data_IF_876514803167
#
_entry.id   IF_876514803167
#
_cell.length_a   1.000
_cell.length_b   1.000
_cell.length_c   1.000
_cell.angle_alpha   90.00
_cell.angle_beta   90.00
_cell.angle_gamma   90.00
#
_symmetry.space_group_name_H-M   'P 1'
#
loop_
_entity.id
_entity.type
_entity.pdbx_description
1 polymer ?
#
# COMPACT_ATOMS: atom_id res chain seq x y z
N UNK A 1 -12.08 -27.01 -0.66
CA UNK A 1 -11.37 -27.08 0.81
C UNK A 1 -11.44 -25.70 1.28
N UNK A 2 -11.96 -25.30 2.22
CA UNK A 2 -11.17 -23.40 2.53
C UNK A 2 -10.15 -22.68 3.11
N UNK A 3 -9.95 -21.86 2.25
CA UNK A 3 -8.46 -20.96 2.78
C UNK A 3 -8.21 -21.33 4.39
N UNK A 4 -9.69 -20.95 5.23
CA UNK A 4 -9.12 -21.05 6.57
C UNK A 4 -8.67 -22.43 7.32
N UNK A 5 -9.65 -23.56 6.48
CA UNK A 5 -9.40 -24.68 7.18
C UNK A 5 -8.07 -25.04 6.12
N UNK A 6 -7.43 -24.35 5.54
CA UNK A 6 -5.60 -25.16 5.38
C UNK A 6 -4.92 -24.03 6.13
N UNK A 7 -5.26 -23.12 6.24
CA UNK A 7 -4.40 -22.20 7.36
C UNK A 7 -4.57 -22.84 8.45
N UNK A 8 -5.59 -23.24 9.38
CA UNK A 8 -5.62 -24.09 10.33
C UNK A 8 -4.82 -25.27 10.39
N UNK A 9 -5.10 -26.48 9.70
CA UNK A 9 -4.45 -27.29 9.33
C UNK A 9 -2.80 -27.22 8.99
N UNK A 10 -2.25 -26.32 8.84
CA UNK A 10 -0.84 -25.87 8.67
C UNK A 10 -0.16 -25.19 9.92
N UNK A 11 -1.19 -24.39 11.09
CA UNK A 11 -0.67 -24.26 11.79
C UNK A 11 -0.68 -22.70 11.57
N UNK A 12 -1.32 -21.77 10.30
CA UNK A 12 -0.90 -20.76 10.01
C UNK A 12 -2.19 -19.44 10.54
N UNK A 13 -1.02 -18.50 10.47
CA UNK A 13 -2.26 -17.17 11.34
C UNK A 13 -2.99 -16.83 10.15
N UNK A 14 -3.90 -16.12 9.98
CA UNK A 14 -4.90 -15.27 9.23
C UNK A 14 -5.51 -14.34 9.46
N UNK A 15 -5.51 -13.24 8.94
CA UNK A 15 -6.27 -11.96 9.10
C UNK A 15 -7.19 -11.93 8.02
N UNK A 16 -8.59 -12.33 7.55
CA UNK A 16 -9.87 -12.18 6.96
C UNK A 16 -10.59 -11.02 6.65
N UNK A 17 -10.49 -10.01 5.75
CA UNK A 17 -11.49 -8.85 5.88
C UNK A 17 -12.47 -9.27 4.89
N UNK A 18 -13.64 -9.16 5.60
CA UNK A 18 -14.66 -9.47 5.03
C UNK A 18 -15.62 -7.88 4.64
N UNK A 19 -16.12 -7.85 3.43
CA UNK A 19 -17.26 -6.77 3.07
C UNK A 19 -18.78 -6.58 3.78
N UNK A 20 -18.97 -5.45 4.13
CA UNK A 20 -20.26 -5.24 4.55
C UNK A 20 -21.38 -5.94 3.79
N UNK A 21 -22.14 -6.91 4.12
CA UNK A 21 -23.10 -7.77 3.68
C UNK A 21 -24.80 -7.21 4.27
N UNK A 22 -25.81 -7.44 3.33
CA UNK A 22 -26.48 -7.25 4.08
C UNK A 22 -27.11 -7.53 5.89
N UNK A 23 -26.81 -8.90 6.19
CA UNK A 23 -26.74 -9.87 7.14
C UNK A 23 -25.83 -9.18 8.14
N UNK A 24 -24.84 -8.66 8.27
CA UNK A 24 -23.41 -8.70 8.74
C UNK A 24 -24.31 -7.41 9.80
N UNK A 25 -24.48 -6.30 9.94
CA UNK A 25 -24.82 -5.44 11.06
C UNK A 25 -25.45 -6.02 12.48
N UNK A 26 -26.27 -7.19 11.92
CA UNK A 26 -26.83 -7.92 13.25
C UNK A 26 -24.82 -8.43 14.36
N UNK A 27 -23.97 -8.73 13.35
CA UNK A 27 -22.72 -9.14 14.27
C UNK A 27 -22.28 -7.79 14.63
N UNK A 28 -22.28 -6.72 14.11
CA UNK A 28 -21.83 -5.06 14.71
C UNK A 28 -22.56 -4.86 16.06
N UNK A 29 -23.72 -5.27 16.34
CA UNK A 29 -24.72 -4.78 17.12
C UNK A 29 -24.55 -5.91 18.39
N UNK A 30 -24.25 -7.25 17.53
CA UNK A 30 -23.61 -7.70 18.79
C UNK A 30 -22.26 -7.68 19.99
N UNK A 31 -21.47 -6.39 19.05
CA UNK A 31 -20.18 -6.13 19.42
C UNK A 31 -20.35 -5.46 20.96
N UNK A 32 -19.92 -5.61 21.88
CA UNK A 32 -19.51 -4.88 23.33
C UNK A 32 -18.29 -3.88 22.87
N UNK A 33 -18.16 -3.14 23.87
CA UNK A 33 -17.31 -2.38 24.09
C UNK A 33 -16.25 -1.81 23.19
N UNK A 34 -17.24 -0.64 22.64
CA UNK A 34 -16.13 0.19 21.64
C UNK A 34 -15.76 1.11 22.05
N UNK A 35 -13.91 0.84 21.36
CA UNK A 35 -12.72 1.17 21.86
C UNK A 35 -12.54 2.92 20.39
N UNK A 36 -12.08 3.80 20.88
CA UNK A 36 -11.46 4.76 19.84
C UNK A 36 -10.44 4.23 18.93
N UNK A 37 -10.63 4.24 17.77
CA UNK A 37 -9.46 3.65 16.99
C UNK A 37 -8.69 4.61 16.29
N UNK A 38 -7.13 4.59 16.14
CA UNK A 38 -6.68 5.64 15.89
C UNK A 38 -5.50 5.16 14.83
N UNK A 39 -5.25 5.27 13.52
CA UNK A 39 -4.35 4.48 13.13
C UNK A 39 -2.76 4.24 13.18
N UNK A 40 -2.30 3.23 12.92
CA UNK A 40 -0.86 3.19 13.17
C UNK A 40 0.09 4.54 12.74
N UNK A 41 -0.10 5.37 11.95
CA UNK A 41 0.82 6.84 11.57
C UNK A 41 0.09 7.67 11.99
N UNK A 42 -1.03 7.45 13.39
CA UNK A 42 -1.22 8.76 13.84
C UNK A 42 -0.87 8.13 15.62
N UNK A 43 -0.59 6.75 16.01
CA UNK A 43 0.01 6.41 16.78
C UNK A 43 1.68 6.53 16.95
N UNK A 44 2.08 6.40 16.07
CA UNK A 44 3.76 6.74 16.13
C UNK A 44 3.91 8.32 15.99
N UNK A 45 4.97 8.77 17.09
CA UNK A 45 5.57 9.37 16.96
C UNK A 45 6.36 9.96 16.01
N UNK A 46 5.96 11.27 15.13
CA UNK A 46 6.39 11.79 14.23
C UNK A 46 8.15 12.49 14.34
N UNK A 47 9.04 12.37 14.01
CA UNK A 47 9.86 13.46 13.96
C UNK A 47 9.41 14.69 13.64
N UNK A 48 10.20 15.31 14.66
CA UNK A 48 9.80 17.24 14.33
C UNK A 48 10.35 17.66 13.01
N UNK A 49 9.55 17.29 12.33
CA UNK A 49 9.63 17.75 10.40
C UNK A 49 8.75 18.87 10.41
N UNK A 50 9.19 20.49 9.97
CA UNK A 50 8.54 21.40 9.11
C UNK A 50 7.39 20.61 8.39
N UNK A 51 6.09 20.79 8.68
CA UNK A 51 4.95 20.25 7.95
C UNK A 51 4.73 21.09 6.60
N UNK A 52 5.13 20.75 5.64
CA UNK A 52 4.65 21.20 4.02
C UNK A 52 3.18 21.75 4.16
N UNK A 53 3.25 23.19 3.45
CA UNK A 53 2.30 23.31 3.33
C UNK A 53 0.69 22.68 2.29
N UNK A 54 -0.02 22.25 3.25
CA UNK A 54 -1.05 21.58 2.71
C UNK A 54 -1.54 22.37 0.89
N UNK A 55 -1.73 21.80 -0.22
CA UNK A 55 -1.83 22.96 -1.27
C UNK A 55 -3.95 22.12 -0.91
N UNK A 56 -3.99 23.25 -1.66
CA UNK A 56 -5.41 23.26 -1.35
C UNK A 56 -6.81 22.26 -2.06
N UNK A 57 -7.16 21.66 -1.87
CA UNK A 57 -7.73 20.12 -2.75
C UNK A 57 -8.92 20.34 -3.59
N UNK A 58 -8.07 20.62 -4.50
CA UNK A 58 -9.28 21.41 -5.65
C UNK A 58 -9.69 20.07 -6.38
N UNK A 59 -9.80 18.24 -6.15
CA UNK A 59 -10.66 17.65 -6.50
C UNK A 59 -11.75 17.66 -5.62
N UNK A 60 -11.71 18.14 -4.45
CA UNK A 60 -12.99 18.43 -3.29
C UNK A 60 -14.04 19.42 -3.96
N UNK A 61 -13.02 20.29 -4.19
CA UNK A 61 -14.03 21.79 -4.61
C UNK A 61 -15.03 21.30 -6.17
N UNK A 62 -13.84 20.96 -6.76
CA UNK A 62 -14.70 20.15 -8.13
C UNK A 62 -15.65 19.19 -7.77
N UNK A 63 -15.55 18.10 -6.95
CA UNK A 63 -16.64 17.70 -6.74
C UNK A 63 -17.73 18.02 -5.68
N UNK A 64 -17.82 18.81 -5.45
CA UNK A 64 -18.93 19.63 -4.77
C UNK A 64 -19.69 20.38 -5.30
N UNK A 65 -18.22 21.23 -6.38
CA UNK A 65 -19.33 21.78 -7.57
C UNK A 65 -20.06 21.26 -8.38
N UNK A 66 -19.89 19.89 -8.85
CA UNK A 66 -20.13 19.17 -9.62
C UNK A 66 -21.55 18.23 -8.96
N UNK A 67 -21.61 18.05 -7.93
CA UNK A 67 -23.17 18.10 -6.81
C UNK A 67 -23.06 16.46 -6.19
N UNK A 68 -21.52 16.13 -6.73
CA UNK A 68 -21.38 14.96 -5.82
C UNK A 68 -21.35 14.90 -4.20
N UNK A 69 -21.78 13.63 -3.61
CA UNK A 69 -21.76 13.35 -1.96
C UNK A 69 -20.28 13.40 -1.39
N UNK A 70 -19.95 14.05 -0.40
CA UNK A 70 -18.86 14.39 0.36
C UNK A 70 -19.20 13.34 1.66
N UNK A 71 -17.92 12.60 1.95
CA UNK A 71 -18.00 12.17 2.96
C UNK A 71 -16.97 12.41 4.10
N UNK A 72 -17.48 12.69 5.13
CA UNK A 72 -16.43 13.27 6.14
C UNK A 72 -16.45 11.68 7.01
N UNK A 73 -15.36 11.80 7.06
CA UNK A 73 -14.94 10.79 8.83
C UNK A 73 -15.00 11.82 9.88
N UNK A 74 -16.19 11.33 10.51
CA UNK A 74 -16.17 11.75 12.09
C UNK A 74 -15.20 11.06 13.29
N UNK A 75 -15.49 10.16 13.17
CA UNK A 75 -14.96 9.35 14.37
C UNK A 75 -14.94 7.75 13.61
N UNK A 76 -13.80 6.37 14.27
CA UNK A 76 -13.57 5.22 14.17
C UNK A 76 -13.65 4.65 15.48
N UNK A 77 -14.33 3.82 15.54
CA UNK A 77 -14.09 3.05 16.14
C UNK A 77 -13.80 1.52 16.34
N UNK A 78 -13.71 0.49 17.62
CA UNK A 78 -13.32 -0.71 17.36
C UNK A 78 -13.84 -1.20 18.36
N UNK A 79 -14.68 -2.48 18.05
CA UNK A 79 -14.68 -3.18 18.94
C UNK A 79 -14.20 -4.94 18.35
N UNK A 80 -14.61 -5.73 19.47
CA UNK A 80 -13.91 -7.32 19.89
C UNK A 80 -15.43 -7.95 20.33
N UNK A 81 -15.46 -9.15 19.32
CA UNK A 81 -16.24 -10.09 19.90
C UNK A 81 -15.71 -11.78 19.45
N UNK A 82 -16.38 -12.81 19.86
CA UNK A 82 -15.57 -14.17 19.08
C UNK A 82 -16.32 -14.31 18.20
N UNK A 83 -16.08 -14.84 17.03
CA UNK A 83 -16.53 -15.15 15.80
C UNK A 83 -16.73 -17.12 15.79
N UNK A 84 -17.00 -17.24 14.65
CA UNK A 84 -17.56 -18.75 14.10
C UNK A 84 -15.89 -19.46 14.47
N UNK A 85 -16.31 -20.40 15.52
CA UNK A 85 -15.14 -21.52 15.83
C UNK A 85 -14.17 -21.26 16.03
N UNK A 86 -13.86 -20.83 17.33
CA UNK A 86 -13.36 -19.91 17.95
C UNK A 86 -12.38 -18.93 17.39
N UNK A 87 -12.57 -18.45 16.47
CA UNK A 87 -12.27 -17.13 15.77
C UNK A 87 -12.13 -15.93 16.65
N UNK A 88 -11.62 -14.84 16.54
CA UNK A 88 -11.48 -13.47 16.71
C UNK A 88 -12.40 -12.99 15.54
N UNK A 89 -13.31 -12.20 15.97
CA UNK A 89 -14.00 -11.07 14.76
C UNK A 89 -14.02 -10.40 15.51
N UNK A 90 -12.94 -8.93 14.67
CA UNK A 90 -13.15 -7.21 14.72
C UNK A 90 -13.57 -6.72 14.07
N UNK A 91 -14.12 -5.90 14.69
CA UNK A 91 -15.14 -5.00 13.59
C UNK A 91 -14.71 -3.77 14.18
N UNK A 92 -14.48 -2.83 12.85
CA UNK A 92 -14.45 -1.57 12.95
C UNK A 92 -15.41 -0.72 12.74
N UNK A 93 -16.10 0.24 13.35
CA UNK A 93 -16.69 1.13 12.84
C UNK A 93 -16.15 2.50 12.08
N UNK A 94 -16.80 3.46 11.05
CA UNK A 94 -16.31 4.41 10.34
C UNK A 94 -17.97 5.07 10.78
N UNK A 95 -17.80 6.58 11.47
CA UNK A 95 -19.33 7.14 12.00
C UNK A 95 -18.49 8.63 10.61
N UNK A 96 -19.51 8.49 9.16
CA UNK A 96 -19.40 9.49 8.34
C UNK A 96 -20.83 10.62 8.38
N UNK A 97 -20.28 11.51 8.06
CA UNK A 97 -21.01 13.01 8.32
C UNK A 97 -20.92 13.43 6.55
N UNK A 98 -22.69 12.85 6.05
CA UNK A 98 -23.17 13.18 4.39
C UNK A 98 -23.45 14.01 4.35
N UNK A 99 -22.14 15.11 3.64
CA UNK A 99 -22.83 16.40 2.73
C UNK A 99 -23.08 16.38 1.04
N UNK A 100 -24.27 16.97 0.66
CA UNK A 100 -25.00 17.14 -0.28
C UNK A 100 -25.08 18.34 -0.78
N UNK A 101 -24.81 18.35 -1.71
CA UNK A 101 -25.31 19.39 -3.21
C UNK A 101 -24.21 20.94 -3.07
N UNK A 102 -24.47 21.72 -3.71
CA UNK A 102 -23.67 23.11 -4.05
C UNK A 102 -23.52 23.75 -2.47
N UNK A 103 -24.73 23.56 -1.64
CA UNK A 103 -24.61 24.38 -0.47
C UNK A 103 -24.08 23.96 0.69
N UNK A 104 -23.73 22.33 0.72
CA UNK A 104 -22.99 22.23 1.59
C UNK A 104 -23.95 21.73 2.76
N UNK A 105 -25.56 21.11 2.31
CA UNK A 105 -26.26 20.85 3.11
C UNK A 105 -25.66 19.24 3.91
N UNK A 106 -25.97 19.18 5.12
CA UNK A 106 -25.07 18.03 5.77
C UNK A 106 -26.43 16.76 6.42
N UNK A 107 -26.68 16.09 6.09
CA UNK A 107 -27.65 15.09 6.68
C UNK A 107 -27.62 14.70 7.62
N UNK A 108 -28.82 15.35 8.44
CA UNK A 108 -29.00 15.23 9.84
C UNK A 108 -28.50 13.57 11.12
N UNK A 109 -28.40 12.74 10.29
CA UNK A 109 -28.44 11.51 10.56
C UNK A 109 -26.74 11.02 9.41
N UNK A 110 -26.15 10.23 10.69
CA UNK A 110 -24.47 10.10 10.58
C UNK A 110 -24.80 8.37 10.04
N UNK A 111 -24.27 8.05 8.92
CA UNK A 111 -24.14 6.73 8.16
C UNK A 111 -22.56 5.99 9.07
N UNK A 112 -23.19 4.89 8.97
CA UNK A 112 -22.00 3.95 9.97
C UNK A 112 -21.47 3.00 8.40
N UNK A 113 -20.05 2.99 8.78
CA UNK A 113 -19.81 1.92 7.52
C UNK A 113 -19.22 1.07 8.45
N UNK A 114 -19.22 -0.59 8.19
CA UNK A 114 -18.46 -1.60 9.10
C UNK A 114 -17.32 -1.98 8.14
N UNK A 115 -16.38 -2.21 8.59
CA UNK A 115 -15.41 -3.25 8.20
C UNK A 115 -14.66 -4.75 9.38
N UNK A 116 -14.87 -6.11 8.59
CA UNK A 116 -14.79 -6.90 9.27
C UNK A 116 -13.60 -7.54 9.65
N UNK A 117 -13.29 -7.97 10.22
CA UNK A 117 -11.83 -8.69 10.25
C UNK A 117 -12.25 -9.85 10.97
N UNK A 118 -11.95 -10.93 10.48
CA UNK A 118 -12.09 -12.51 11.13
C UNK A 118 -10.25 -13.25 11.09
N UNK A 119 -10.41 -13.42 12.31
CA UNK A 119 -8.60 -13.64 12.41
C UNK A 119 -8.26 -14.64 13.84
N UNK A 120 -7.16 -15.51 13.21
CA UNK A 120 -6.80 -16.40 14.20
C UNK A 120 -5.93 -16.31 15.36
N UNK A 121 -5.38 -15.04 14.85
CA UNK A 121 -4.06 -14.23 15.77
C UNK A 121 -3.77 -14.88 17.25
N UNK A 122 -3.13 -15.07 18.06
CA UNK A 122 -2.63 -14.59 19.20
C UNK A 122 -3.39 -13.53 19.83
N UNK A 123 -3.64 -13.76 21.03
CA UNK A 123 -4.42 -12.94 22.48
C UNK A 123 -3.77 -11.34 22.57
N UNK A 124 -2.59 -11.69 22.19
CA UNK A 124 -1.24 -10.32 22.17
C UNK A 124 -1.62 -9.60 21.19
N UNK A 125 -2.14 -9.84 19.70
CA UNK A 125 -2.21 -8.90 19.43
C UNK A 125 -3.82 -8.04 19.35
N UNK A 126 -3.29 -6.57 19.61
CA UNK A 126 -4.83 -5.96 19.56
C UNK A 126 -5.49 -5.78 18.86
N UNK A 127 -6.95 -5.32 19.09
CA UNK A 127 -8.12 -4.92 17.80
C UNK A 127 -7.20 -3.88 16.57
N UNK A 128 -6.72 -2.95 17.27
CA UNK A 128 -6.15 -2.08 16.43
C UNK A 128 -4.72 -2.17 15.36
N UNK A 129 -3.95 -3.41 15.94
CA UNK A 129 -2.96 -4.45 15.53
C UNK A 129 -3.29 -4.55 14.52
N UNK A 130 -4.66 -5.94 15.01
CA UNK A 130 -5.04 -6.45 13.47
C UNK A 130 -5.62 -6.07 12.42
N UNK A 131 -6.28 -4.65 12.60
CA UNK A 131 -6.56 -4.07 11.59
C UNK A 131 -5.58 -3.35 10.91
N UNK A 132 -4.77 -2.63 11.61
CA UNK A 132 -3.48 -2.03 11.02
C UNK A 132 -2.93 -3.09 10.21
N UNK A 133 -2.71 -3.98 10.23
CA UNK A 133 -1.74 -5.10 9.53
C UNK A 133 -2.90 -5.93 8.39
N UNK A 134 -4.71 -5.34 8.38
CA UNK A 134 -5.24 -5.76 7.30
C UNK A 134 -4.79 -4.50 6.10
N UNK A 135 -4.78 -2.98 6.81
CA UNK A 135 -4.33 -2.22 5.83
C UNK A 135 -2.98 -2.20 5.22
N UNK A 136 -2.02 -3.48 5.26
CA UNK A 136 -0.68 -3.52 4.84
C UNK A 136 -1.42 -4.33 3.18
N UNK A 137 -2.08 -5.02 3.74
CA UNK A 137 -2.59 -5.73 1.89
C UNK A 137 -2.51 -4.45 1.00
N UNK A 138 -3.06 -3.34 1.05
CA UNK A 138 -2.93 -2.10 -0.05
C UNK A 138 -1.31 -2.12 -0.23
N UNK A 139 -0.58 -2.29 0.59
CA UNK A 139 0.99 -2.42 0.12
C UNK A 139 0.91 -3.22 -0.80
N UNK A 140 0.44 -4.63 -0.73
CA UNK A 140 0.59 -5.78 -2.14
C UNK A 140 -0.09 -5.04 -3.14
N UNK A 141 -1.40 -4.34 -3.01
CA UNK A 141 -2.40 -4.24 -4.47
C UNK A 141 -1.14 -3.15 -4.93
N UNK A 142 -0.40 -1.92 -4.45
CA UNK A 142 0.59 -1.46 -4.84
C UNK A 142 1.43 -1.57 -5.74
N UNK A 143 2.42 -2.94 -5.01
CA UNK A 143 3.11 -3.85 -5.63
C UNK A 143 2.71 -4.17 -7.14
N UNK A 144 1.72 -4.96 -7.34
CA UNK A 144 0.99 -5.87 -8.11
C UNK A 144 0.78 -4.37 -9.23
N UNK A 145 0.16 -3.56 -8.76
CA UNK A 145 0.15 -2.08 -9.70
C UNK A 145 1.33 -1.54 -10.55
N UNK A 146 2.20 -2.16 -9.70
CA UNK A 146 3.94 -1.36 -9.85
C UNK A 146 4.61 -2.32 -10.79
N UNK A 147 4.03 -3.71 -10.37
CA UNK A 147 4.66 -4.64 -11.34
C UNK A 147 3.85 -4.64 -12.69
N UNK A 148 2.40 -4.54 -13.09
CA UNK A 148 2.04 -3.81 -14.35
C UNK A 148 2.30 -2.69 -14.55
N UNK A 149 1.92 -1.56 -14.09
CA UNK A 149 2.63 -0.18 -14.58
C UNK A 149 3.91 0.41 -15.15
N UNK A 150 4.67 -0.61 -14.25
CA UNK A 150 6.09 0.15 -13.95
C UNK A 150 6.64 -1.01 -14.80
N UNK A 151 6.75 -2.17 -15.22
CA UNK A 151 7.67 -3.21 -15.39
C UNK A 151 7.12 -3.48 -16.90
N UNK A 152 5.65 -3.43 -16.85
CA UNK A 152 4.76 -3.83 -17.66
C UNK A 152 4.96 -5.53 -17.59
N UNK A 153 4.84 -6.31 -16.72
CA UNK A 153 4.95 -7.79 -16.11
C UNK A 153 3.49 -8.52 -17.03
N UNK A 154 2.42 -7.34 -17.14
CA UNK A 154 1.18 -8.16 -17.84
C UNK A 154 1.37 -7.88 -19.54
N UNK A 155 2.28 -7.38 -20.11
CA UNK A 155 2.45 -7.20 -21.31
C UNK A 155 2.19 -8.71 -22.26
N UNK A 156 2.73 -9.83 -21.65
CA UNK A 156 3.30 -10.90 -22.01
C UNK A 156 2.97 -11.32 -23.69
N UNK A 157 4.35 -10.60 -24.43
CA UNK A 157 4.33 -10.46 -25.10
C UNK A 157 4.43 -11.99 -26.69
N UNK A 158 4.50 -12.38 -26.10
CA UNK A 158 4.91 -13.94 -27.37
C UNK A 158 3.77 -14.73 -26.86
N UNK A 159 3.14 -15.14 -28.07
CA UNK A 159 1.90 -16.44 -28.04
C UNK A 159 1.77 -17.68 -27.00
N UNK A 160 3.23 -18.39 -26.66
CA UNK A 160 3.53 -18.99 -25.88
C UNK A 160 3.16 -18.85 -24.75
N UNK A 161 2.76 -19.73 -23.97
CA UNK A 161 2.27 -19.72 -22.51
C UNK A 161 3.51 -19.90 -22.04
N UNK A 162 4.50 -20.47 -22.38
CA UNK A 162 6.02 -20.59 -21.26
C UNK A 162 6.97 -19.48 -21.88
N UNK A 163 6.43 -18.91 -22.79
CA UNK A 163 7.33 -17.51 -23.15
C UNK A 163 6.58 -16.67 -22.25
N UNK A 164 5.62 -16.54 -22.03
CA UNK A 164 4.79 -15.54 -20.98
C UNK A 164 5.60 -15.51 -19.20
N UNK A 165 5.64 -17.33 -19.32
CA UNK A 165 5.85 -17.65 -17.89
C UNK A 165 7.54 -17.29 -17.82
N UNK A 166 8.18 -17.30 -18.61
CA UNK A 166 9.27 -16.42 -18.39
C UNK A 166 9.63 -14.99 -18.72
N UNK A 167 8.73 -14.42 -19.02
CA UNK A 167 8.47 -13.06 -19.12
C UNK A 167 7.90 -12.38 -17.96
N UNK A 168 6.68 -13.42 -16.54
CA UNK A 168 6.77 -13.10 -16.01
C UNK A 168 7.99 -13.33 -14.76
N UNK A 169 8.34 -14.28 -14.95
CA UNK A 169 9.88 -14.42 -13.96
C UNK A 169 10.75 -13.37 -14.47
N UNK A 170 11.79 -12.32 -15.55
CA UNK A 170 11.97 -12.20 -15.45
C UNK A 170 11.68 -10.33 -15.03
N UNK A 171 10.19 -10.15 -15.24
CA UNK A 171 9.67 -9.25 -14.72
C UNK A 171 9.60 -8.98 -13.22
N UNK A 172 9.45 -10.00 -12.45
CA UNK A 172 9.98 -10.07 -11.26
C UNK A 172 10.55 -10.22 -10.15
N UNK A 173 11.89 -10.85 -11.11
CA UNK A 173 13.37 -10.63 -10.97
C UNK A 173 13.83 -8.90 -11.08
N UNK A 174 13.70 -8.46 -12.02
CA UNK A 174 13.91 -6.94 -12.06
C UNK A 174 13.47 -6.39 -11.41
N UNK A 175 11.90 -6.37 -10.79
CA UNK A 175 11.79 -5.91 -9.76
C UNK A 175 12.14 -6.12 -8.32
N UNK A 176 11.98 -7.04 -8.23
CA UNK A 176 13.41 -7.73 -6.73
C UNK A 176 14.56 -6.79 -7.14
N UNK A 177 15.25 -6.67 -7.75
CA UNK A 177 16.60 -6.58 -7.97
C UNK A 177 16.33 -4.69 -7.35
N UNK A 178 15.88 -4.16 -8.64
CA UNK A 178 15.78 -2.81 -8.26
C UNK A 178 15.63 -2.85 -6.49
N UNK A 179 14.38 -2.92 -6.00
CA UNK A 179 14.00 -3.13 -4.85
C UNK A 179 15.54 -3.31 -4.21
N UNK A 180 15.84 -4.33 -4.10
CA UNK A 180 17.29 -4.59 -3.23
C UNK A 180 18.70 -3.36 -3.42
N UNK A 181 18.49 -3.38 -4.82
CA UNK A 181 19.77 -2.12 -5.36
C UNK A 181 19.60 -1.01 -4.58
N UNK A 182 18.13 -0.52 -4.25
CA UNK A 182 17.36 0.94 -3.23
C UNK A 182 17.87 0.47 -1.98
N UNK A 183 17.51 -0.53 -1.77
CA UNK A 183 17.50 -0.72 -0.35
C UNK A 183 19.05 -0.84 0.47
N UNK A 184 20.08 -1.38 -0.24
CA UNK A 184 21.65 -1.64 0.04
C UNK A 184 22.15 -0.75 -0.48
N UNK A 185 21.95 0.13 -1.13
CA UNK A 185 22.84 1.38 -2.10
C UNK A 185 22.69 2.69 -2.43
N UNK A 186 21.16 3.20 -2.27
CA UNK A 186 21.01 4.08 -2.36
C UNK A 186 19.61 4.93 -1.34
N UNK A 187 19.29 6.16 -0.50
CA UNK A 187 18.66 6.38 -0.27
C UNK A 187 17.52 6.06 0.67
N UNK A 188 17.07 5.75 1.64
CA UNK A 188 15.95 5.38 2.33
C UNK A 188 14.44 5.74 1.73
N UNK A 189 14.49 6.76 0.84
CA UNK A 189 13.16 7.12 0.36
C UNK A 189 13.16 6.51 -0.93
N UNK A 190 14.58 5.76 -1.63
CA UNK A 190 14.11 5.63 -3.09
C UNK A 190 13.56 4.46 -3.16
N UNK A 191 13.48 3.20 -2.36
CA UNK A 191 12.67 1.56 -2.12
C UNK A 191 11.31 2.15 -2.50
N UNK A 192 10.67 3.66 -2.14
CA UNK A 192 9.25 3.75 -1.86
C UNK A 192 8.98 4.60 -3.41
N UNK A 193 9.98 4.82 -4.34
CA UNK A 193 9.87 5.34 -5.30
C UNK A 193 8.79 4.59 -6.40
N UNK A 194 8.17 5.15 -7.34
CA UNK A 194 7.35 4.36 -8.59
C UNK A 194 8.81 4.02 -9.45
N UNK A 195 8.32 2.77 -10.23
CA UNK A 195 9.45 2.01 -10.86
C UNK A 195 9.81 3.07 -12.03
N UNK A 196 8.69 3.71 -12.54
CA UNK A 196 9.10 4.90 -13.64
C UNK A 196 10.10 5.65 -13.43
N UNK A 197 9.79 6.40 -12.42
CA UNK A 197 11.31 7.50 -11.55
C UNK A 197 12.56 6.58 -10.95
N UNK A 198 12.49 5.32 -10.48
CA UNK A 198 13.69 4.76 -10.62
C UNK A 198 14.26 4.25 -11.48
N UNK A 199 14.10 3.86 -12.50
CA UNK A 199 13.69 3.21 -14.36
C UNK A 199 14.49 4.77 -14.26
N UNK A 200 14.02 6.05 -14.77
CA UNK A 200 15.10 7.11 -15.51
C UNK A 200 16.12 7.73 -14.45
N UNK A 201 16.05 7.51 -13.16
CA UNK A 201 16.88 7.81 -12.25
C UNK A 201 18.56 6.87 -12.24
N UNK A 202 17.91 5.58 -12.16
CA UNK A 202 19.25 4.60 -11.82
C UNK A 202 19.42 3.56 -13.01
N UNK A 203 18.66 3.56 -14.47
CA UNK A 203 18.71 2.93 -15.16
C UNK A 203 18.49 3.50 -17.03
N UNK A 204 17.84 4.21 -17.06
CA UNK A 204 18.18 4.71 -17.95
C UNK A 204 18.60 6.55 -17.91
N UNK A 205 20.14 5.53 -18.04
CA UNK A 205 21.12 6.71 -17.35
C UNK A 205 21.79 7.58 -18.70
N UNK A 206 21.58 8.49 -19.24
CA UNK A 206 22.98 9.10 -20.47
C UNK A 206 24.22 8.74 -19.86
N UNK A 207 24.76 7.92 -20.80
CA UNK A 207 26.20 7.68 -20.81
C UNK A 207 27.09 8.17 -22.09
N UNK A 208 28.24 8.75 -21.47
CA UNK A 208 29.25 8.46 -22.84
C UNK A 208 30.05 6.83 -22.78
N UNK A 209 29.98 6.16 -24.27
CA UNK A 209 30.59 5.23 -23.97
C UNK A 209 31.83 5.64 -24.39
N UNK A 210 33.05 5.18 -24.27
CA UNK A 210 34.47 5.67 -24.97
C UNK A 210 35.42 4.63 -24.93
N UNK A 211 35.36 3.70 -26.41
CA UNK A 211 36.13 2.94 -26.97
C UNK A 211 37.77 3.65 -26.91
N UNK A 212 38.69 2.93 -25.85
CA UNK A 212 39.92 3.23 -26.01
C UNK A 212 40.72 1.70 -26.12
N UNK A 213 41.34 1.46 -27.16
CA UNK A 213 42.11 0.55 -27.38
C UNK A 213 41.43 -0.59 -27.54
N UNK A 214 41.96 -1.36 -26.24
CA UNK A 214 41.37 -2.78 -26.20
C UNK A 214 40.62 -2.61 -24.71
N UNK A 215 40.12 -0.91 -24.51
CA UNK A 215 39.27 -1.07 -23.29
C UNK A 215 37.75 -0.41 -23.75
N UNK A 216 36.88 -0.75 -22.85
CA UNK A 216 35.41 0.11 -22.80
C UNK A 216 35.72 0.87 -21.77
N UNK A 217 35.51 2.09 -21.66
CA UNK A 217 34.89 3.27 -20.73
C UNK A 217 33.49 3.71 -20.51
N UNK A 218 33.28 3.62 -19.48
CA UNK A 218 31.92 4.31 -19.14
C UNK A 218 31.87 5.47 -18.24
N UNK A 219 31.65 6.68 -19.15
CA UNK A 219 31.43 7.72 -18.16
C UNK A 219 30.34 8.12 -18.34
N UNK A 220 29.29 8.11 -16.80
CA UNK A 220 27.97 8.85 -16.76
C UNK A 220 28.27 10.53 -16.47
N UNK A 221 27.25 11.13 -17.29
CA UNK A 221 27.37 12.71 -17.82
C UNK A 221 26.83 13.60 -16.38
N UNK A 222 27.71 14.40 -15.94
CA UNK A 222 27.56 14.90 -14.86
C UNK A 222 26.15 15.86 -14.28
N UNK A 223 25.68 16.26 -15.78
CA UNK A 223 24.04 16.84 -15.97
C UNK A 223 23.31 16.22 -15.70
N UNK A 224 23.29 14.70 -15.17
CA UNK A 224 22.53 13.89 -14.52
C UNK A 224 21.90 14.06 -13.44
N UNK A 225 20.78 14.60 -12.69
CA UNK A 225 20.30 14.89 -11.33
C UNK A 225 20.90 13.96 -10.29
N UNK A 226 21.14 12.77 -10.60
CA UNK A 226 21.28 11.60 -9.78
C UNK A 226 23.05 10.80 -9.80
N UNK A 227 23.31 11.55 -10.54
CA UNK A 227 25.13 10.74 -10.76
C UNK A 227 25.72 10.85 -9.77
N UNK A 228 25.72 11.71 -8.28
CA UNK A 228 26.19 11.67 -7.33
C UNK A 228 25.79 10.51 -6.37
N UNK A 229 24.61 10.23 -6.31
CA UNK A 229 23.72 9.05 -5.84
C UNK A 229 24.62 8.09 -5.68
N UNK A 230 24.50 7.35 -7.19
CA UNK A 230 24.87 6.91 -8.07
C UNK A 230 26.27 6.57 -8.01
N UNK A 231 27.49 7.22 -8.19
CA UNK A 231 28.65 6.90 -7.83
C UNK A 231 28.76 6.65 -6.18
N UNK A 232 27.87 6.89 -5.72
CA UNK A 232 27.48 6.68 -3.97
C UNK A 232 27.34 4.77 -3.93
N UNK A 233 26.56 4.75 -4.55
CA UNK A 233 25.51 3.34 -4.15
C UNK A 233 26.67 2.26 -5.46
N UNK A 234 27.52 2.52 -6.07
CA UNK A 234 28.57 2.06 -7.05
C UNK A 234 29.76 1.61 -6.07
N UNK A 235 30.05 2.91 -5.21
CA UNK A 235 31.13 2.81 -3.95
C UNK A 235 30.76 1.31 -3.27
N UNK A 236 29.55 1.54 -2.33
CA UNK A 236 29.08 1.08 -1.84
C UNK A 236 28.84 -1.25 -2.22
N UNK A 237 28.20 -1.17 -3.56
CA UNK A 237 27.93 -2.42 -4.18
C UNK A 237 29.62 -2.90 -4.42
N UNK A 238 30.60 -2.50 -4.85
CA UNK A 238 31.79 -2.98 -4.49
C UNK A 238 32.95 -3.11 -3.80
N UNK A 239 32.12 -2.68 -2.56
CA UNK A 239 32.76 -3.34 -0.99
C UNK A 239 31.68 -4.32 -0.72
#
# INVERSE_FOLDING_TARGET
>A
MGVREACERHGCYFAFVGREYPNRPKLAAACKDWRPFRTRASRQTKPDRKRRRKKSNRRKTRACERGYKQLDLVKQEVAETEGSNGTRLVVRRQTLDIEKGKFGQRELWHRYRFRYVITNLPADWSPEDIIDETYKRCEQENVIAGLGTGIAAWRMPVAEKRGNEAWLEIARLAWNLGKWVAQMALDEEVPRWEWKRFRRAFVDIPVQVIHAGRHLRIRILGTHRFAPQLMIALGRLQT
#
